data_IF_098567948934
#
_entry.id   IF_098567948934
#
_cell.length_a   1.000
_cell.length_b   1.000
_cell.length_c   1.000
_cell.angle_alpha   90.00
_cell.angle_beta   90.00
_cell.angle_gamma   90.00
#
_symmetry.space_group_name_H-M   'P 1'
#
loop_
_entity.id
_entity.type
_entity.pdbx_description
1 polymer ?
#
# COMPACT_ATOMS: atom_id res chain seq x y z
N UNK A 1 -12.00 -9.05 7.57
CA UNK A 1 -12.38 -7.77 6.94
C UNK A 1 -12.48 -7.86 5.10
N UNK A 2 -13.03 -9.24 4.69
CA UNK A 2 -12.97 -9.83 3.76
C UNK A 2 -14.78 -8.60 2.76
N UNK A 3 -15.36 -8.53 4.01
CA UNK A 3 -16.42 -8.04 3.72
C UNK A 3 -16.84 -6.15 3.01
N UNK A 4 -15.45 -5.78 3.00
CA UNK A 4 -15.53 -4.35 2.59
C UNK A 4 -15.28 -4.24 1.26
N UNK A 5 -14.04 -5.29 0.73
CA UNK A 5 -13.43 -5.09 -0.69
C UNK A 5 -14.94 -5.43 -1.80
N UNK A 6 -15.85 -5.74 -1.42
CA UNK A 6 -17.41 -6.18 -2.27
C UNK A 6 -17.80 -5.08 -2.36
N UNK A 7 -17.67 -4.11 -1.94
CA UNK A 7 -18.84 -2.57 -1.18
C UNK A 7 -18.60 -1.41 -2.48
N UNK A 8 -17.34 -1.14 -1.68
CA UNK A 8 -16.22 -0.21 -2.08
C UNK A 8 -15.19 -0.40 -2.59
N UNK A 9 -14.77 -1.07 -3.63
CA UNK A 9 -12.83 -1.18 -3.95
C UNK A 9 -12.28 0.05 -3.86
N UNK A 10 -13.31 1.27 -4.08
CA UNK A 10 -12.06 2.67 -4.70
C UNK A 10 -11.99 3.40 -3.22
N UNK A 11 -12.84 2.79 -2.29
CA UNK A 11 -12.72 3.44 -0.77
C UNK A 11 -11.49 2.79 -0.17
N UNK A 12 -11.49 1.36 -0.08
CA UNK A 12 -10.72 0.43 0.53
C UNK A 12 -9.02 1.09 0.01
N UNK A 13 -9.28 1.26 -1.91
CA UNK A 13 -8.01 1.55 -1.94
C UNK A 13 -7.03 3.41 -1.38
N UNK A 14 -8.48 4.27 -0.96
CA UNK A 14 -8.18 5.77 -0.86
C UNK A 14 -7.86 5.58 0.72
N UNK A 15 -8.41 4.56 1.65
CA UNK A 15 -8.20 4.87 3.13
C UNK A 15 -6.80 4.05 3.37
N UNK A 16 -6.97 2.49 2.22
CA UNK A 16 -5.75 2.07 2.68
C UNK A 16 -4.26 2.63 2.58
N UNK A 17 -3.98 3.19 1.11
CA UNK A 17 -3.21 4.22 0.96
C UNK A 17 -2.71 5.32 1.72
N UNK A 18 -4.06 5.94 2.12
CA UNK A 18 -3.78 7.05 3.32
C UNK A 18 -3.53 6.47 4.57
N UNK A 19 -3.87 5.31 5.16
CA UNK A 19 -2.92 5.08 6.18
C UNK A 19 -1.45 4.69 5.76
N UNK A 20 -1.69 3.83 4.96
CA UNK A 20 -0.06 3.37 4.68
C UNK A 20 0.94 4.59 4.56
N UNK A 21 1.01 5.74 3.54
CA UNK A 21 1.31 6.75 3.72
C UNK A 21 1.52 7.94 5.30
N UNK A 22 0.48 7.51 5.69
CA UNK A 22 0.54 8.76 7.54
C UNK A 22 1.81 7.44 7.83
N UNK A 23 1.72 6.31 7.88
CA UNK A 23 3.23 5.32 8.68
C UNK A 23 3.92 5.69 7.96
N UNK A 24 4.33 5.36 6.83
CA UNK A 24 5.96 5.90 5.90
C UNK A 24 6.19 7.42 6.21
N UNK A 25 5.33 8.30 5.91
CA UNK A 25 5.77 9.90 6.76
C UNK A 25 6.25 10.18 8.00
N UNK A 26 5.46 9.18 9.19
CA UNK A 26 5.90 9.34 10.71
C UNK A 26 7.37 8.89 10.60
N UNK A 27 8.01 7.95 9.71
CA UNK A 27 9.99 7.59 9.88
C UNK A 27 9.80 6.77 10.99
N UNK A 28 9.04 6.17 11.88
CA UNK A 28 8.97 5.10 12.63
C UNK A 28 9.37 3.90 11.95
N UNK A 29 10.52 3.23 11.92
CA UNK A 29 10.48 1.56 11.13
C UNK A 29 9.64 0.74 11.81
N UNK A 30 9.46 0.70 13.08
CA UNK A 30 8.85 0.03 13.70
C UNK A 30 6.91 -0.45 13.91
N UNK A 31 6.72 0.32 12.64
CA UNK A 31 5.37 0.29 12.36
C UNK A 31 5.53 0.15 10.22
N UNK A 32 6.43 0.01 9.74
CA UNK A 32 6.37 -0.38 8.31
C UNK A 32 6.06 -1.50 8.12
N UNK A 33 5.83 -2.58 9.00
CA UNK A 33 5.39 -3.91 8.62
C UNK A 33 3.67 -3.66 8.93
N UNK A 34 3.29 -2.75 9.82
CA UNK A 34 1.23 -2.44 9.69
C UNK A 34 1.52 -1.47 8.54
N UNK A 35 2.11 -0.64 8.03
CA UNK A 35 2.13 0.47 6.29
C UNK A 35 1.76 -0.76 5.54
N UNK A 36 2.98 -2.06 5.26
CA UNK A 36 2.55 -3.03 4.71
C UNK A 36 1.59 -3.91 4.71
N UNK A 37 0.41 -4.14 5.89
CA UNK A 37 -0.23 -4.51 5.40
C UNK A 37 -1.54 -3.61 5.16
N UNK A 38 -1.71 -2.09 5.22
CA UNK A 38 -2.74 -1.86 4.35
C UNK A 38 -2.02 -1.66 3.17
N UNK A 39 -1.09 -1.55 2.30
CA UNK A 39 -0.38 -1.56 1.34
C UNK A 39 -0.86 -2.75 0.40
N UNK A 40 -1.26 -3.96 1.33
CA UNK A 40 -1.72 -5.25 0.77
C UNK A 40 -3.30 -5.20 0.57
N UNK A 41 -3.62 -4.35 1.58
CA UNK A 41 -5.49 -4.51 0.96
C UNK A 41 -5.85 -3.54 -0.10
N UNK A 42 -5.20 -2.59 -0.08
CA UNK A 42 -5.00 -1.66 -1.33
C UNK A 42 -4.43 -2.70 -2.38
N UNK A 43 -3.84 -3.42 -2.62
CA UNK A 43 -3.17 -4.35 -3.57
C UNK A 43 -4.32 -5.11 -4.01
N UNK A 44 -5.09 -5.65 -3.00
CA UNK A 44 -6.16 -6.37 -3.54
C UNK A 44 -7.12 -6.16 -4.42
N UNK A 45 -7.34 -4.74 -3.51
CA UNK A 45 -8.51 -3.70 -4.13
C UNK A 45 -8.17 -3.48 -5.26
N UNK A 46 -6.94 -2.98 -5.49
CA UNK A 46 -7.07 -2.78 -6.99
C UNK A 46 -6.64 -4.06 -8.05
N UNK A 47 -6.81 -5.44 -7.89
CA UNK A 47 -6.21 -6.33 -8.38
C UNK A 47 -8.30 -6.71 -8.84
N UNK A 48 -8.44 -6.59 -7.29
CA UNK A 48 -10.13 -6.83 -7.91
C UNK A 48 -10.79 -5.97 -8.61
N UNK A 49 -10.53 -5.18 -9.01
CA UNK A 49 -10.78 -3.82 -9.73
C UNK A 49 -10.36 -4.00 -11.15
N UNK A 50 -9.07 -5.11 -11.74
CA UNK A 50 -8.62 -4.96 -12.97
C UNK A 50 -7.68 -3.81 -13.18
N UNK A 51 -7.54 -3.08 -12.17
CA UNK A 51 -6.58 -1.94 -12.00
C UNK A 51 -4.78 -2.59 -11.47
N UNK A 52 -4.43 -3.35 -12.25
CA UNK A 52 -2.97 -3.90 -11.66
C UNK A 52 -2.13 -2.95 -12.32
N UNK A 53 -2.26 -2.00 -13.39
CA UNK A 53 -1.31 -1.05 -13.41
C UNK A 53 -1.43 0.20 -12.99
N UNK A 54 -2.28 0.74 -12.34
CA UNK A 54 -2.51 1.43 -11.30
C UNK A 54 -1.97 1.29 -9.64
N UNK A 55 -1.59 -0.21 -9.49
CA UNK A 55 -1.28 -0.38 -8.69
C UNK A 55 0.39 -0.11 -8.87
N UNK A 56 0.43 -0.90 -9.84
CA UNK A 56 2.09 -1.15 -10.63
C UNK A 56 2.71 0.46 -10.07
N UNK A 57 2.14 1.17 -10.74
CA UNK A 57 2.36 2.77 -11.08
C UNK A 57 2.65 3.45 -9.62
N UNK A 58 1.69 3.36 -9.18
CA UNK A 58 1.29 3.46 -7.25
C UNK A 58 2.83 3.35 -6.63
N UNK A 59 2.73 2.12 -6.66
CA UNK A 59 4.02 1.47 -5.78
C UNK A 59 5.56 2.15 -6.19
N UNK A 60 5.47 2.06 -7.23
CA UNK A 60 6.64 2.71 -8.00
C UNK A 60 7.13 3.89 -7.71
N UNK A 61 5.70 5.14 -7.65
CA UNK A 61 5.88 6.47 -6.81
C UNK A 61 6.03 5.90 -5.35
N UNK A 62 5.75 5.07 -4.87
CA UNK A 62 6.00 5.15 -3.13
C UNK A 62 7.79 4.74 -3.48
N UNK A 63 7.87 3.47 -3.46
CA UNK A 63 9.43 3.17 -4.01
C UNK A 63 10.34 4.40 -4.10
N UNK A 64 9.80 5.15 -4.92
CA UNK A 64 10.83 6.48 -5.66
C UNK A 64 10.72 7.48 -4.14
N UNK A 65 9.76 7.65 -3.92
CA UNK A 65 9.68 8.82 -2.60
C UNK A 65 9.98 8.45 -1.54
N UNK A 66 10.27 7.00 -0.86
CA UNK A 66 10.68 6.95 0.01
C UNK A 66 12.07 5.70 -0.15
N UNK A 67 12.82 6.20 -1.19
CA UNK A 67 13.88 5.18 -1.41
C UNK A 67 14.56 5.13 -0.76
N UNK A 68 15.40 6.01 0.28
CA UNK A 68 15.98 5.91 1.48
C UNK A 68 15.98 5.46 2.63
N UNK A 69 14.51 4.68 2.85
CA UNK A 69 14.34 4.15 3.66
C UNK A 69 13.86 2.61 3.96
N UNK A 70 15.38 1.88 3.40
CA UNK A 70 16.04 0.38 3.13
C UNK A 70 15.31 -0.52 3.73
N UNK A 71 14.76 -0.19 4.86
CA UNK A 71 13.65 -1.59 5.68
C UNK A 71 12.16 -0.71 5.01
N UNK A 72 11.88 -0.27 4.75
CA UNK A 72 10.47 -0.05 3.97
C UNK A 72 10.29 -0.54 2.41
N UNK A 73 11.36 -0.02 1.65
CA UNK A 73 12.20 -0.42 0.22
C UNK A 73 12.17 -1.96 0.67
N UNK A 74 12.27 -2.74 1.31
CA UNK A 74 12.86 -3.99 1.46
C UNK A 74 11.21 -4.67 1.41
N UNK A 75 10.52 -4.60 2.61
CA UNK A 75 9.12 -4.64 2.52
C UNK A 75 8.30 -4.57 1.61
N UNK A 76 8.43 -3.55 0.51
CA UNK A 76 7.75 -3.03 -0.69
C UNK A 76 8.15 -4.13 -1.73
N UNK A 77 9.18 -4.28 -1.87
CA UNK A 77 9.71 -5.24 -2.91
C UNK A 77 8.95 -6.58 -2.38
N UNK A 78 8.95 -7.15 -1.75
CA UNK A 78 8.25 -8.23 -1.42
C UNK A 78 6.31 -8.59 -1.24
N UNK A 79 5.71 -7.05 -1.61
CA UNK A 79 4.49 -7.18 -2.36
C UNK A 79 4.81 -7.29 -3.81
N UNK A 80 5.05 -8.46 -4.46
CA UNK A 80 5.19 -9.14 -6.10
C UNK A 80 3.67 -8.01 -6.75
#
# INVERSE_FOLDING_TARGET
>A
MDAAIAVNPDWVIGNSCRRAESIMDAGKAKYYDEAISWLEKARNAYIASERQREWSDYRTKLITVHSRKRKLIGLMKSLG
#
